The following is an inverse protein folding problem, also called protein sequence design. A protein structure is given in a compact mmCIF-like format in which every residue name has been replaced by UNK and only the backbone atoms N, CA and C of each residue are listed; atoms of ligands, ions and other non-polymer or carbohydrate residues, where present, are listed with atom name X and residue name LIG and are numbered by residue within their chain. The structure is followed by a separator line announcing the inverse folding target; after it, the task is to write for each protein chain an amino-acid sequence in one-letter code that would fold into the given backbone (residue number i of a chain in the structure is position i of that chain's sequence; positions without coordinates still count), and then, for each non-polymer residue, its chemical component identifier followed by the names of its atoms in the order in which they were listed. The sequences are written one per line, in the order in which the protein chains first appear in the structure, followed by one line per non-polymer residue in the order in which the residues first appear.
data_IF_735546924802
#
_entry.id   IF_735546924802
#
_cell.length_a   1.000
_cell.length_b   1.000
_cell.length_c   1.000
_cell.angle_alpha   90.00
_cell.angle_beta   90.00
_cell.angle_gamma   90.00
#
_symmetry.space_group_name_H-M   'P 1'
#
loop_
_entity.id
_entity.type
_entity.pdbx_description
1 polymer ?
#
# COMPACT_ATOMS: atom_id res chain seq x y z
N UNK A 1 -19.87 -15.25 23.18
CA UNK A 1 -19.92 -14.66 21.93
C UNK A 1 -20.07 -13.64 21.98
N UNK A 2 -19.18 -12.81 21.21
CA UNK A 2 -19.96 -11.41 20.50
C UNK A 2 -20.19 -11.54 18.74
N UNK A 3 -21.17 -11.80 18.14
CA UNK A 3 -21.45 -12.17 16.72
C UNK A 3 -20.76 -10.73 16.07
N UNK A 4 -20.43 -11.11 15.45
CA UNK A 4 -19.67 -9.96 14.40
C UNK A 4 -20.34 -10.03 12.35
N UNK A 5 -21.03 -9.41 12.20
CA UNK A 5 -21.55 -8.99 11.05
C UNK A 5 -20.86 -8.61 10.02
N UNK A 6 -20.49 -9.04 9.13
CA UNK A 6 -19.66 -8.56 8.16
C UNK A 6 -20.24 -8.51 6.68
N UNK A 7 -20.57 -7.38 6.15
CA UNK A 7 -20.92 -6.81 4.55
C UNK A 7 -19.98 -6.50 4.17
N UNK A 8 -20.28 -7.60 3.17
CA UNK A 8 -18.78 -7.19 2.20
C UNK A 8 -19.69 -7.26 0.22
N UNK A 9 -19.67 -6.44 -0.45
CA UNK A 9 -20.34 -6.39 -1.68
C UNK A 9 -19.19 -7.25 -2.89
N UNK A 10 -20.03 -7.98 -3.50
CA UNK A 10 -19.51 -8.77 -4.09
C UNK A 10 -18.32 -8.46 -5.42
N UNK A 11 -18.20 -7.09 -5.61
CA UNK A 11 -17.33 -6.16 -6.34
C UNK A 11 -15.64 -6.54 -5.66
N UNK A 12 -15.46 -6.15 -4.13
CA UNK A 12 -14.60 -6.33 -3.09
C UNK A 12 -13.55 -7.61 -3.33
N UNK A 13 -14.45 -8.33 -3.31
CA UNK A 13 -13.71 -9.71 -3.71
C UNK A 13 -13.05 -9.76 -5.15
N UNK A 14 -13.86 -10.12 -6.48
CA UNK A 14 -13.50 -9.53 -7.63
C UNK A 14 -12.70 -8.70 -7.93
N UNK A 15 -12.17 -7.31 -7.43
CA UNK A 15 -11.36 -6.81 -7.00
C UNK A 15 -9.78 -7.50 -7.79
N UNK A 16 -9.23 -6.96 -8.96
CA UNK A 16 -8.24 -7.61 -9.15
C UNK A 16 -7.16 -5.81 -9.62
N UNK A 17 -6.07 -5.77 -9.76
CA UNK A 17 -5.37 -4.48 -10.09
C UNK A 17 -4.98 -5.12 -11.79
N UNK A 18 -5.33 -4.24 -12.21
CA UNK A 18 -5.27 -3.90 -13.90
C UNK A 18 -3.77 -3.99 -14.53
N UNK A 19 -2.65 -3.47 -13.38
CA UNK A 19 -1.58 -3.63 -13.87
C UNK A 19 -1.02 -2.28 -14.62
N UNK A 20 -0.63 -2.20 -15.69
CA UNK A 20 -0.08 -1.34 -16.70
C UNK A 20 -1.39 -0.59 -17.10
N UNK A 21 -2.79 -1.56 -17.40
CA UNK A 21 -3.60 -0.75 -18.05
C UNK A 21 -4.27 -0.24 -16.79
N UNK A 22 -4.14 0.23 -15.47
CA UNK A 22 -4.69 1.03 -14.70
C UNK A 22 -4.58 2.61 -15.68
N UNK A 23 -5.79 3.12 -15.64
CA UNK A 23 -5.56 5.09 -15.97
C UNK A 23 -5.22 5.74 -15.28
N UNK A 24 -5.34 5.30 -13.91
CA UNK A 24 -4.78 6.18 -12.92
C UNK A 24 -3.25 5.01 -11.85
N UNK A 25 -2.58 5.82 -10.81
CA UNK A 25 -2.05 4.78 -10.05
C UNK A 25 -2.25 4.43 -8.95
N UNK A 26 -1.87 3.43 -8.16
CA UNK A 26 -2.60 3.90 -6.57
C UNK A 26 -1.65 4.36 -5.67
N UNK A 27 -0.39 4.78 -5.93
CA UNK A 27 0.83 5.81 -4.94
C UNK A 27 0.43 6.98 -5.49
N UNK A 28 -0.25 7.37 -5.03
CA UNK A 28 -0.67 9.02 -5.08
C UNK A 28 -1.22 9.55 -3.83
N UNK A 29 -1.46 10.38 -3.03
CA UNK A 29 -2.28 11.55 -2.89
C UNK A 29 -2.67 11.10 -1.11
N UNK A 30 -1.83 9.83 -0.96
CA UNK A 30 -2.63 9.25 0.51
C UNK A 30 -1.08 8.86 1.53
N UNK A 31 -1.23 8.74 2.68
CA UNK A 31 -0.51 8.07 3.79
C UNK A 31 0.04 6.77 3.38
N UNK A 32 0.87 6.80 2.86
CA UNK A 32 1.70 4.93 2.54
C UNK A 32 2.29 4.51 3.96
N UNK A 33 1.74 4.12 5.18
CA UNK A 33 2.50 3.40 6.63
C UNK A 33 2.75 1.93 6.62
N UNK A 34 4.22 2.06 6.44
CA UNK A 34 4.89 0.79 6.45
C UNK A 34 5.23 -0.14 7.61
N UNK A 35 5.47 -1.55 7.71
CA UNK A 35 5.55 -2.56 9.12
C UNK A 35 7.10 -2.49 9.06
N UNK A 36 7.19 -2.96 10.35
CA UNK A 36 8.57 -3.12 10.66
C UNK A 36 9.26 -4.18 10.03
N UNK A 37 9.04 -5.06 9.14
CA UNK A 37 9.82 -6.18 8.35
C UNK A 37 9.57 -5.40 6.94
N UNK A 38 8.30 -4.59 6.44
CA UNK A 38 8.25 -4.11 5.29
C UNK A 38 9.70 -2.66 5.49
N UNK A 39 9.68 -2.09 6.22
CA UNK A 39 10.87 -1.11 6.27
C UNK A 39 12.01 -2.09 6.16
N UNK A 40 12.52 -2.68 7.08
CA UNK A 40 13.96 -3.60 7.16
C UNK A 40 13.93 -3.84 5.49
N UNK A 41 13.11 -4.84 4.41
CA UNK A 41 13.03 -5.26 3.71
C UNK A 41 13.30 -4.26 2.68
N UNK A 42 13.10 -3.23 2.51
CA UNK A 42 13.53 -2.43 1.92
C UNK A 42 14.60 -1.54 1.88
N UNK A 43 15.13 -1.29 3.24
CA UNK A 43 16.30 -0.80 3.73
C UNK A 43 17.46 -1.91 3.49
N UNK A 44 17.32 -3.18 3.24
CA UNK A 44 18.17 -4.02 3.47
C UNK A 44 18.01 -5.22 1.51
N UNK A 45 17.47 -4.08 0.98
CA UNK A 45 17.43 -5.17 -0.44
C UNK A 45 18.35 -4.62 -1.42
N UNK A 46 18.61 -5.88 -2.13
CA UNK A 46 19.75 -6.57 -2.28
C UNK A 46 19.61 -5.13 -3.91
N UNK A 47 18.61 -5.25 -4.71
CA UNK A 47 18.79 -4.00 -5.32
C UNK A 47 18.72 -2.06 -4.86
N UNK A 48 19.59 -2.38 -5.33
CA UNK A 48 20.66 -0.52 -5.35
C UNK A 48 19.13 0.65 -5.39
N UNK A 49 18.62 0.01 -6.37
CA UNK A 49 17.44 1.49 -6.35
C UNK A 49 16.11 1.49 -5.51
N UNK A 50 15.67 0.27 -4.96
CA UNK A 50 15.01 0.01 -4.06
C UNK A 50 15.62 1.10 -2.61
N UNK A 51 16.93 0.39 -2.34
CA UNK A 51 17.58 0.12 -1.06
C UNK A 51 17.47 2.17 -0.89
N UNK A 52 18.19 2.99 -2.00
CA UNK A 52 18.21 4.13 -2.36
C UNK A 52 17.14 5.05 -1.97
N UNK A 53 16.24 4.55 -2.53
CA UNK A 53 14.79 5.19 -2.27
C UNK A 53 14.34 4.89 -0.89
N UNK A 54 14.34 4.05 -0.49
CA UNK A 54 14.52 3.56 0.95
C UNK A 54 15.05 3.89 2.29
N UNK A 55 16.19 4.47 1.79
CA UNK A 55 17.30 5.56 2.38
C UNK A 55 16.50 7.03 2.81
N UNK A 56 16.18 7.58 1.56
CA UNK A 56 16.10 9.12 1.47
C UNK A 56 14.40 9.01 1.89
N UNK A 57 13.16 8.26 1.62
CA UNK A 57 12.21 8.89 1.76
C UNK A 57 11.44 7.84 2.62
N UNK A 58 12.22 6.82 3.39
CA UNK A 58 11.49 6.34 4.63
C UNK A 58 11.56 7.16 5.76
N UNK A 59 10.77 7.77 6.69
CA UNK A 59 10.54 8.36 7.86
C UNK A 59 10.21 7.15 8.60
N UNK A 60 11.33 7.00 9.95
CA UNK A 60 10.80 6.48 10.61
C UNK A 60 10.05 6.84 11.70
N UNK A 61 8.92 6.09 12.42
CA UNK A 61 7.87 6.77 13.41
C UNK A 61 7.88 5.97 14.52
N UNK A 62 8.45 4.35 14.50
CA UNK A 62 8.55 3.76 15.04
C UNK A 62 7.11 3.60 16.59
N UNK A 63 6.00 3.62 16.39
CA UNK A 63 4.70 3.83 17.19
C UNK A 63 4.76 2.55 16.93
N UNK A 64 4.45 1.60 16.39
CA UNK A 64 3.72 0.06 16.25
C UNK A 64 4.86 -0.99 15.46
N UNK A 65 4.78 -2.41 15.30
CA UNK A 65 5.42 -2.96 14.36
C UNK A 65 4.63 -2.58 13.31
N UNK A 66 3.19 -2.43 13.29
CA UNK A 66 2.55 -2.29 12.07
C UNK A 66 2.64 -0.88 11.86
N UNK A 67 3.10 -0.03 12.36
CA UNK A 67 3.31 1.71 11.86
C UNK A 67 4.52 1.81 12.36
N UNK A 68 5.49 1.04 11.95
CA UNK A 68 6.93 1.70 12.30
C UNK A 68 7.32 2.69 11.45
N UNK A 69 7.15 2.65 9.97
CA UNK A 69 7.56 3.99 8.80
C UNK A 69 6.98 4.42 7.92
N UNK A 70 7.02 5.53 7.41
CA UNK A 70 5.85 6.28 5.95
C UNK A 70 7.30 6.29 5.17
N UNK A 71 6.03 6.19 4.24
CA UNK A 71 6.99 6.97 2.79
C UNK A 71 6.67 8.20 2.85
N UNK A 72 7.63 8.73 2.79
CA UNK A 72 7.50 10.35 2.49
C UNK A 72 7.37 10.99 1.04
N UNK A 73 5.73 11.31 0.72
CA UNK A 73 5.85 11.95 -0.50
C UNK A 73 6.37 13.11 -0.45
N UNK A 74 6.91 13.83 -2.27
CA UNK A 74 7.45 15.17 -2.43
C UNK A 74 6.19 15.81 -2.27
N UNK A 75 4.91 15.82 -2.03
CA UNK A 75 4.21 16.81 -2.43
C UNK A 75 2.82 16.08 -1.49
N UNK A 76 1.86 16.84 -1.04
CA UNK A 76 0.32 16.28 -0.44
C UNK A 76 -0.26 15.23 -1.94
N UNK A 77 -0.11 15.79 -3.10
CA UNK A 77 -0.48 15.46 -4.01
C UNK A 77 0.80 14.78 -4.87
N UNK A 78 2.05 14.45 -4.22
CA UNK A 78 2.91 13.83 -4.76
C UNK A 78 2.94 12.24 -4.94
N UNK A 79 3.36 11.67 -5.92
CA UNK A 79 3.51 10.21 -5.87
C UNK A 79 4.22 9.64 -5.33
N UNK A 80 4.26 8.48 -5.23
CA UNK A 80 4.86 7.78 -4.16
C UNK A 80 6.59 7.61 -5.05
N UNK A 81 7.70 7.60 -4.30
CA UNK A 81 8.76 7.50 -4.84
C UNK A 81 9.29 6.32 -5.69
N UNK A 82 8.87 5.08 -5.28
CA UNK A 82 8.56 4.10 -6.15
C UNK A 82 8.13 3.60 -7.22
N UNK A 83 7.43 4.71 -8.07
CA UNK A 83 6.60 4.68 -8.79
C UNK A 83 7.15 5.19 -9.98
N UNK A 84 7.54 4.19 -11.27
CA UNK A 84 8.25 4.56 -12.19
C UNK A 84 7.55 5.49 -13.89
N UNK A 85 8.49 5.50 -14.41
CA UNK A 85 7.65 6.20 -15.28
C UNK A 85 6.85 5.57 -16.29
N UNK A 86 6.47 4.19 -16.41
CA UNK A 86 5.45 3.42 -16.67
C UNK A 86 4.12 2.99 -15.76
N UNK A 87 3.94 3.70 -14.83
CA UNK A 87 2.87 4.35 -13.66
C UNK A 87 3.11 3.05 -12.95
N UNK A 88 3.97 2.22 -12.74
CA UNK A 88 3.98 0.67 -12.16
C UNK A 88 5.04 0.91 -10.83
N UNK A 89 4.43 0.21 -9.87
CA UNK A 89 5.33 0.21 -8.66
C UNK A 89 7.06 -0.81 -8.89
N UNK A 90 7.83 0.04 -8.81
CA UNK A 90 9.45 -0.51 -8.63
C UNK A 90 9.44 -1.94 -8.16
N UNK A 91 8.80 -1.50 -6.62
CA UNK A 91 8.49 -2.88 -5.56
C UNK A 91 8.00 -4.12 -6.35
N UNK A 92 6.74 -4.07 -6.87
CA UNK A 92 6.12 -5.12 -7.23
C UNK A 92 6.97 -5.89 -8.75
N UNK A 93 7.69 -4.94 -9.54
CA UNK A 93 8.42 -4.71 -10.86
C UNK A 93 9.71 -5.48 -10.62
N UNK A 94 10.49 -5.72 -9.35
CA UNK A 94 11.72 -6.03 -8.88
C UNK A 94 11.86 -7.22 -8.10
N UNK A 95 11.05 -6.76 -7.18
CA UNK A 95 10.41 -7.76 -5.79
C UNK A 95 9.56 -8.25 -6.18
N UNK A 96 8.24 -8.30 -6.66
CA UNK A 96 7.08 -8.83 -6.83
C UNK A 96 6.33 -8.71 -5.87
N UNK A 97 5.00 -9.65 -6.06
CA UNK A 97 3.85 -8.62 -5.27
C UNK A 97 4.02 -8.90 -3.65
N UNK A 98 5.11 -10.16 -3.23
CA UNK A 98 4.73 -10.47 -2.17
C UNK A 98 6.06 -9.69 -1.55
N UNK A 99 6.76 -8.56 -1.99
CA UNK A 99 7.66 -7.41 -1.60
C UNK A 99 6.79 -6.38 -0.90
N UNK A 100 5.22 -5.92 -1.44
CA UNK A 100 4.55 -4.96 -0.96
C UNK A 100 4.26 -5.47 0.06
N UNK A 101 4.37 -3.84 0.97
CA UNK A 101 3.71 -3.38 2.21
C UNK A 101 2.28 -4.12 2.89
N UNK A 102 2.39 -4.21 3.94
CA UNK A 102 0.85 -4.96 3.96
C UNK A 102 0.01 -3.81 3.58
N UNK A 103 0.08 -2.60 3.50
CA UNK A 103 -0.74 -1.09 3.32
C UNK A 103 -0.99 -1.16 1.44
N UNK A 104 0.19 -1.63 1.16
CA UNK A 104 -0.09 -1.78 -0.74
C UNK A 104 -0.69 -2.81 -1.15
N UNK A 105 -0.74 -3.92 -0.64
CA UNK A 105 -1.45 -5.19 -0.38
C UNK A 105 -2.91 -5.10 -0.67
N UNK A 106 -2.97 -4.43 0.57
CA UNK A 106 -4.41 -3.99 0.82
C UNK A 106 -5.52 -3.39 -0.17
N UNK A 107 -4.94 -2.06 -0.44
CA UNK A 107 -5.17 -1.15 -1.25
C UNK A 107 -5.70 -2.24 -2.64
N UNK A 108 -6.72 -1.57 -3.06
CA UNK A 108 -7.63 -0.96 -2.47
C UNK A 108 -8.73 -0.98 -1.47
N UNK A 109 -8.71 -2.13 -1.35
CA UNK A 109 -9.58 -2.63 -0.15
C UNK A 109 -9.73 -2.10 1.16
N UNK A 110 -10.76 -1.16 1.66
CA UNK A 110 -10.62 -0.53 3.28
C UNK A 110 -11.66 -1.58 3.54
N UNK A 111 -11.37 -1.97 5.18
CA UNK A 111 -12.19 -2.58 5.87
C UNK A 111 -12.21 -1.42 7.32
N UNK A 112 -13.33 -0.94 7.64
CA UNK A 112 -14.36 -0.61 8.50
C UNK A 112 -15.02 -1.39 9.71
N UNK A 113 -14.33 -1.56 10.38
CA UNK A 113 -14.88 -1.71 12.11
C UNK A 113 -15.64 -1.20 12.78
N UNK A 114 -16.87 -1.34 13.24
CA UNK A 114 -18.03 -0.34 13.91
C UNK A 114 -18.82 -1.23 14.94
N UNK A 115 -18.11 -1.63 16.12
CA UNK A 115 -18.66 -2.12 17.88
C UNK A 115 -18.68 -3.70 17.12
N UNK A 116 -19.96 -4.28 16.30
CA UNK A 116 -20.32 -5.31 16.00
C UNK A 116 -20.46 -5.57 14.70
N UNK A 117 -20.09 -4.48 14.04
CA UNK A 117 -20.05 -4.61 12.10
C UNK A 117 -18.75 -4.51 11.45
N UNK A 118 -18.29 -5.14 10.76
CA UNK A 118 -17.35 -4.88 9.89
C UNK A 118 -17.78 -4.64 8.49
N UNK A 119 -16.91 -3.57 7.75
CA UNK A 119 -17.57 -3.09 6.31
C UNK A 119 -16.83 -3.38 5.47
N UNK A 120 -16.48 -3.83 3.99
CA UNK A 120 -15.59 -3.88 3.35
C UNK A 120 -16.01 -3.46 1.76
N UNK A 121 -15.35 -2.10 2.17
CA UNK A 121 -15.36 -1.20 0.86
C UNK A 121 -13.69 -1.07 -0.48
N UNK A 122 -14.40 -0.81 -1.30
CA UNK A 122 -13.17 -0.39 -2.51
C UNK A 122 -13.02 1.12 -2.45
N UNK A 123 -11.43 1.72 -2.41
CA UNK A 123 -11.36 3.03 -2.89
C UNK A 123 -11.76 3.87 -3.74
N UNK A 124 -12.56 4.81 -4.45
CA UNK A 124 -12.62 5.10 -5.59
C UNK A 124 -11.53 5.56 -6.23
N UNK A 125 -10.24 5.43 -5.50
CA UNK A 125 -9.21 5.86 -6.71
C UNK A 125 -8.87 4.12 -7.39
N UNK A 126 -9.25 3.36 -7.23
CA UNK A 126 -9.27 2.24 -7.94
C UNK A 126 -10.80 1.84 -8.65
N UNK A 127 -10.88 2.12 -10.02
CA UNK A 127 -11.96 1.99 -10.52
C UNK A 127 -11.90 0.92 -11.64
N UNK A 128 -12.25 -0.20 -11.71
CA UNK A 128 -12.20 -1.15 -13.10
C UNK A 128 -12.45 -0.44 -13.72
#
# INVERSE_FOLDING_TARGET
MKEITVTEPAFVTRFSCSGSACRDHCCKGWRIALDKATVKKYLSSKDIAIRTIAKDNIILVKKDVSDWGVIKLPSALGSCPYLDEDRLCLVQKKMGAKALSRTCTIFPRVYHTYKNEVRHSLSLACQK
#
